data_IF_331858640991
#
_entry.id   IF_331858640991
#
_cell.length_a   1.000
_cell.length_b   1.000
_cell.length_c   1.000
_cell.angle_alpha   90.00
_cell.angle_beta   90.00
_cell.angle_gamma   90.00
#
_symmetry.space_group_name_H-M   'P 1'
#
loop_
_entity.id
_entity.type
_entity.pdbx_description
1 polymer ?
#
# COMPACT_ATOMS: atom_id res chain seq x y z
N UNK A 1 9.08 14.35 18.05
CA UNK A 1 7.89 13.48 19.04
C UNK A 1 7.16 12.32 18.05
N UNK A 2 8.15 11.56 17.19
CA UNK A 2 6.89 10.61 16.46
C UNK A 2 8.06 9.63 16.55
N UNK A 3 9.48 9.65 17.15
CA UNK A 3 10.18 8.97 17.06
C UNK A 3 9.94 7.66 17.72
N UNK A 4 9.32 7.79 19.47
CA UNK A 4 8.75 6.91 20.29
C UNK A 4 7.90 5.79 19.80
N UNK A 5 7.09 6.40 18.88
CA UNK A 5 6.47 5.17 17.94
C UNK A 5 6.69 3.93 17.21
N UNK A 6 8.23 4.82 16.30
CA UNK A 6 8.79 3.72 15.59
C UNK A 6 9.51 3.05 16.93
N UNK A 7 10.51 2.87 18.02
CA UNK A 7 10.65 2.64 18.70
C UNK A 7 10.47 1.77 19.41
N UNK A 8 8.84 2.02 19.72
CA UNK A 8 8.08 1.20 20.29
C UNK A 8 8.22 -0.71 19.61
N UNK A 9 7.90 -0.41 18.23
CA UNK A 9 7.59 -1.56 17.51
C UNK A 9 9.31 -2.22 18.29
N UNK A 10 10.13 -2.15 18.66
CA UNK A 10 11.43 -2.69 19.08
C UNK A 10 11.47 -3.06 20.51
N UNK A 11 9.99 -2.69 21.71
CA UNK A 11 9.84 -3.26 22.59
C UNK A 11 9.15 -4.09 23.19
N UNK A 12 8.98 -5.46 23.34
CA UNK A 12 7.76 -6.03 23.43
C UNK A 12 7.08 -6.22 24.31
N UNK A 13 6.04 -5.90 24.72
CA UNK A 13 5.12 -6.09 25.89
C UNK A 13 4.66 -6.96 26.85
N UNK A 14 4.68 -6.40 27.84
CA UNK A 14 4.96 -7.32 29.45
C UNK A 14 3.99 -8.71 29.21
N UNK A 15 2.68 -8.44 28.23
CA UNK A 15 1.72 -9.47 28.31
C UNK A 15 1.76 -9.70 26.55
N UNK A 16 2.90 -9.84 26.34
CA UNK A 16 3.35 -10.70 24.27
C UNK A 16 2.55 -12.00 24.54
N UNK A 17 2.23 -11.70 23.55
CA UNK A 17 1.89 -13.08 23.09
C UNK A 17 2.55 -14.41 22.58
N UNK A 18 2.89 -15.14 22.10
CA UNK A 18 3.88 -16.42 21.73
C UNK A 18 4.17 -16.02 20.45
N UNK A 19 3.32 -15.75 19.18
CA UNK A 19 3.52 -15.13 18.00
C UNK A 19 4.09 -14.04 17.99
N UNK A 20 3.91 -13.09 18.81
CA UNK A 20 4.63 -11.89 19.04
C UNK A 20 5.89 -11.60 19.40
N UNK A 21 6.24 -12.52 20.35
CA UNK A 21 7.52 -13.16 20.68
C UNK A 21 8.56 -13.66 20.04
N UNK A 22 7.82 -14.34 19.02
CA UNK A 22 8.58 -15.30 17.76
C UNK A 22 8.99 -14.24 16.98
N UNK A 23 8.16 -13.17 16.50
CA UNK A 23 8.18 -12.27 15.62
C UNK A 23 9.53 -11.43 16.07
N UNK A 24 9.20 -10.89 16.91
CA UNK A 24 10.63 -9.94 17.65
C UNK A 24 11.69 -10.90 17.85
N UNK A 25 11.59 -12.01 18.11
CA UNK A 25 12.93 -12.92 18.30
C UNK A 25 13.77 -12.93 16.80
N UNK A 26 12.85 -13.12 15.85
CA UNK A 26 13.26 -13.17 14.21
C UNK A 26 13.96 -12.14 13.56
N UNK A 27 13.74 -10.45 14.33
CA UNK A 27 14.01 -9.52 14.18
C UNK A 27 13.12 -8.70 13.59
N UNK A 28 12.11 -8.75 13.27
CA UNK A 28 10.47 -8.11 12.71
C UNK A 28 9.94 -7.86 13.80
N UNK A 29 9.04 -6.76 13.53
CA UNK A 29 7.81 -6.08 14.89
C UNK A 29 7.33 -7.07 15.47
N UNK A 30 6.93 -7.21 16.41
CA UNK A 30 6.13 -7.76 17.14
C UNK A 30 4.66 -7.77 17.03
N UNK A 31 4.80 -6.93 16.61
CA UNK A 31 3.36 -6.43 16.04
C UNK A 31 2.89 -6.60 14.14
N UNK A 32 3.68 -7.24 13.80
CA UNK A 32 3.82 -8.25 12.49
C UNK A 32 2.85 -9.34 12.73
N UNK A 33 1.30 -9.33 11.89
CA UNK A 33 0.79 -9.71 11.37
C UNK A 33 0.21 -10.90 10.37
N UNK A 34 1.34 -10.56 9.30
CA UNK A 34 1.23 -10.96 8.10
C UNK A 34 -0.32 -10.64 7.39
N UNK A 35 -1.05 -9.65 7.75
CA UNK A 35 -1.71 -8.77 6.92
C UNK A 35 -1.01 -8.11 5.72
N UNK A 36 -2.02 -7.94 4.69
CA UNK A 36 -1.32 -7.26 3.54
C UNK A 36 -1.33 -5.08 4.13
N UNK A 37 -2.12 -5.57 5.19
CA UNK A 37 -2.01 -3.72 5.66
C UNK A 37 -0.88 -3.75 6.67
N UNK A 38 -0.30 -4.39 7.44
CA UNK A 38 0.88 -4.09 8.21
C UNK A 38 1.93 -3.63 6.85
N UNK A 39 2.29 -3.63 5.86
CA UNK A 39 2.95 -2.99 5.47
C UNK A 39 3.08 -1.53 4.75
N UNK A 40 1.74 -0.67 4.90
CA UNK A 40 2.01 0.20 4.95
C UNK A 40 2.44 0.66 6.87
N UNK A 41 1.57 0.52 7.37
CA UNK A 41 1.63 0.57 8.46
C UNK A 41 2.95 0.34 10.05
N UNK A 42 3.80 -0.72 10.09
CA UNK A 42 4.89 -1.04 10.15
C UNK A 42 5.66 -0.24 9.17
N UNK A 43 6.07 -0.78 8.39
CA UNK A 43 6.92 -0.03 7.70
C UNK A 43 7.34 1.58 7.42
N UNK A 44 6.08 2.35 7.05
CA UNK A 44 6.13 3.99 7.15
C UNK A 44 7.05 4.20 8.41
N UNK A 45 6.39 4.20 9.52
CA UNK A 45 6.90 4.14 10.79
C UNK A 45 8.18 4.45 10.83
N UNK A 46 8.99 3.41 10.44
CA UNK A 46 9.97 2.87 10.61
C UNK A 46 11.37 3.78 9.29
N UNK A 47 10.36 3.90 7.82
CA UNK A 47 11.54 4.66 7.18
C UNK A 47 11.17 5.93 7.64
N UNK A 48 10.73 6.44 7.96
CA UNK A 48 10.25 7.92 8.74
C UNK A 48 11.34 8.22 9.48
N UNK A 49 11.72 7.15 10.63
CA UNK A 49 12.37 7.46 11.49
C UNK A 49 13.55 7.15 10.95
N UNK A 50 14.01 6.57 10.07
CA UNK A 50 15.10 6.56 9.15
C UNK A 50 15.29 7.48 8.77
N UNK A 51 14.68 8.62 8.40
CA UNK A 51 15.04 9.77 7.38
C UNK A 51 15.32 10.92 8.58
N UNK A 52 14.94 10.82 9.94
CA UNK A 52 15.52 11.88 10.72
C UNK A 52 16.59 11.37 11.62
N UNK A 53 16.85 10.46 11.68
CA UNK A 53 17.74 9.43 12.25
C UNK A 53 19.01 9.40 11.50
N UNK A 54 19.22 8.71 10.36
CA UNK A 54 19.89 8.47 9.43
C UNK A 54 20.19 6.78 10.36
N UNK A 55 19.76 6.34 11.42
CA UNK A 55 20.07 4.91 11.91
C UNK A 55 19.80 3.63 11.20
N UNK A 56 20.35 2.63 10.53
CA UNK A 56 20.12 2.11 9.52
C UNK A 56 18.96 0.97 10.39
N UNK A 57 18.96 0.54 11.26
CA UNK A 57 18.62 -0.41 12.17
C UNK A 57 16.82 -0.27 11.40
N UNK A 58 16.09 1.12 11.24
CA UNK A 58 15.00 1.00 10.72
C UNK A 58 14.85 0.80 9.48
N UNK A 59 15.07 1.44 8.63
CA UNK A 59 15.30 1.31 7.31
C UNK A 59 15.44 -0.54 6.53
N UNK A 60 16.39 -1.22 7.85
CA UNK A 60 16.95 -2.56 7.11
C UNK A 60 15.74 -3.41 7.57
N UNK A 61 15.59 -3.27 9.09
CA UNK A 61 14.22 -3.80 9.52
C UNK A 61 12.95 -3.57 8.59
N UNK A 62 12.51 -2.16 7.41
CA UNK A 62 11.73 -1.99 7.20
C UNK A 62 11.84 -3.15 5.43
N UNK A 63 13.02 -3.06 4.89
CA UNK A 63 13.04 -3.71 3.90
C UNK A 63 13.14 -5.07 4.47
N UNK A 64 13.72 -5.76 5.69
CA UNK A 64 13.73 -7.10 5.35
C UNK A 64 12.10 -7.42 6.27
N UNK A 65 11.06 -6.83 6.49
CA UNK A 65 9.66 -6.77 6.87
C UNK A 65 9.09 -7.04 5.30
N UNK A 66 9.08 -5.94 4.61
CA UNK A 66 8.87 -5.86 3.07
C UNK A 66 9.28 -7.71 2.15
N UNK A 67 10.19 -7.89 2.09
CA UNK A 67 10.56 -9.14 1.99
C UNK A 67 9.22 -10.31 2.26
N UNK A 68 9.64 -10.19 3.94
CA UNK A 68 8.97 -11.48 4.49
C UNK A 68 7.12 -11.58 4.22
N UNK A 69 6.68 -10.17 3.99
CA UNK A 69 5.76 -9.67 3.09
C UNK A 69 5.44 -10.33 1.65
N UNK A 70 6.37 -10.32 0.98
CA UNK A 70 5.90 -10.45 -0.57
C UNK A 70 6.85 -12.04 -0.34
N UNK A 71 7.21 -12.86 0.63
CA UNK A 71 7.15 -14.34 0.19
C UNK A 71 6.17 -14.84 1.10
N UNK A 72 5.14 -14.19 1.37
CA UNK A 72 3.92 -15.15 2.40
C UNK A 72 2.93 -14.95 1.68
N UNK A 73 2.29 -13.73 1.06
CA UNK A 73 1.31 -13.02 0.56
C UNK A 73 1.29 -12.67 -0.88
N UNK A 74 2.57 -12.28 -1.57
CA UNK A 74 2.38 -11.70 -3.15
C UNK A 74 2.29 -13.07 -3.54
N UNK A 75 0.98 -13.66 -4.78
CA UNK A 75 0.97 -14.45 -5.69
C UNK A 75 1.73 -14.00 -6.97
N UNK A 76 1.73 -15.56 -7.38
CA UNK A 76 2.23 -15.52 -9.44
C UNK A 76 1.99 -13.91 -10.20
N UNK A 77 0.35 -13.69 -10.00
CA UNK A 77 0.16 -12.63 -10.85
C UNK A 77 0.92 -11.57 -10.36
N UNK A 78 1.33 -11.12 -9.06
CA UNK A 78 1.56 -10.09 -8.64
C UNK A 78 0.88 -9.14 -7.56
N UNK A 79 -0.22 -9.55 -7.62
CA UNK A 79 -1.23 -9.03 -6.88
C UNK A 79 -0.91 -9.84 -5.49
N UNK A 80 -1.71 -9.34 -4.08
CA UNK A 80 -1.57 -9.99 -2.74
C UNK A 80 -2.97 -10.42 -2.21
N UNK A 81 -2.58 -11.31 -1.68
CA UNK A 81 -3.85 -11.95 -0.91
C UNK A 81 -3.78 -10.98 0.75
N UNK A 82 -4.87 -11.25 1.17
CA UNK A 82 -5.05 -10.13 2.40
C UNK A 82 -4.30 -10.68 3.12
N UNK A 83 -4.46 -11.79 3.35
CA UNK A 83 -3.54 -12.68 4.80
C UNK A 83 -3.42 -14.55 4.26
N UNK A 84 -2.70 -14.77 4.38
CA UNK A 84 -1.76 -16.31 4.03
C UNK A 84 -3.38 -16.78 3.68
N UNK A 85 -4.50 -17.37 4.80
CA UNK A 85 -5.04 -17.97 4.53
C UNK A 85 -7.04 -17.56 4.18
N UNK A 86 -6.61 -16.11 3.46
CA UNK A 86 -7.93 -15.61 3.26
C UNK A 86 -7.12 -14.47 1.51
N UNK A 87 -8.09 -16.00 0.39
CA UNK A 87 -6.97 -15.97 -1.03
C UNK A 87 -8.01 -14.87 -1.68
N UNK A 88 -7.98 -13.20 -0.85
CA UNK A 88 -8.76 -12.30 -1.87
C UNK A 88 -7.67 -10.94 -2.54
N UNK A 89 -8.20 -10.73 -3.41
CA UNK A 89 -6.84 -9.49 -3.92
C UNK A 89 -8.12 -8.67 -3.62
N UNK A 90 -8.21 -8.23 -2.54
CA UNK A 90 -9.17 -7.19 -1.85
C UNK A 90 -8.13 -5.57 -2.58
N UNK A 91 -9.09 -4.73 -2.77
CA UNK A 91 -8.35 -3.54 -3.45
C UNK A 91 -7.63 -3.13 -2.67
N UNK A 92 -8.18 -2.25 -1.30
CA UNK A 92 -7.34 -1.09 -0.60
C UNK A 92 -6.29 -1.76 0.05
N UNK A 93 -6.38 -3.30 0.20
CA UNK A 93 -5.14 -4.22 1.09
C UNK A 93 -4.06 -3.72 0.15
N UNK A 94 -4.33 -4.30 -1.41
CA UNK A 94 -3.31 -4.07 -2.27
C UNK A 94 -2.60 -2.82 -2.58
N UNK A 95 -3.55 -1.58 -2.23
CA UNK A 95 -3.38 -0.56 -2.07
C UNK A 95 -2.30 0.41 -1.15
N UNK A 96 -2.60 -0.78 0.31
CA UNK A 96 -1.35 -0.95 0.74
C UNK A 96 0.08 -1.34 0.60
N UNK A 97 0.00 -2.10 0.16
CA UNK A 97 1.27 -2.82 -0.73
C UNK A 97 1.70 -1.83 -1.53
N UNK A 98 0.82 -1.37 -2.48
CA UNK A 98 1.49 -0.18 -3.86
C UNK A 98 2.25 0.97 -2.76
N UNK A 99 1.51 1.22 -2.34
CA UNK A 99 2.09 2.51 -1.64
C UNK A 99 3.57 2.28 -0.86
N UNK A 100 3.32 1.24 0.31
CA UNK A 100 4.27 1.24 1.25
C UNK A 100 5.38 0.52 0.18
N UNK A 101 5.54 -0.33 -0.80
CA UNK A 101 6.63 -0.43 -1.63
C UNK A 101 7.24 0.84 -2.11
N UNK A 102 6.27 1.63 -3.19
CA UNK A 102 6.75 3.08 -3.31
C UNK A 102 7.35 3.82 -2.47
N UNK A 103 6.79 3.93 -1.00
CA UNK A 103 7.50 5.09 -0.20
C UNK A 103 8.80 4.39 -0.14
N UNK A 104 8.46 3.06 0.15
CA UNK A 104 10.05 2.39 0.98
C UNK A 104 11.28 2.73 -0.41
N UNK A 105 10.75 2.36 -1.88
CA UNK A 105 11.61 2.16 -2.63
C UNK A 105 12.30 4.16 -3.09
N UNK A 106 11.58 4.55 -2.56
CA UNK A 106 12.06 6.31 -2.12
C UNK A 106 13.41 6.52 -1.16
N UNK A 107 12.97 5.79 -0.24
CA UNK A 107 13.98 5.85 1.35
C UNK A 107 14.78 5.02 1.36
N UNK A 108 14.79 3.74 0.81
CA UNK A 108 15.91 2.70 0.65
C UNK A 108 17.26 3.01 0.18
N UNK A 109 18.33 3.07 1.02
CA UNK A 109 19.62 3.15 0.32
C UNK A 109 19.94 2.51 -1.08
N UNK A 110 20.67 2.90 -2.25
CA UNK A 110 20.63 2.14 -3.10
C UNK A 110 21.50 0.60 -2.93
N UNK A 111 22.88 0.45 -1.86
CA UNK A 111 23.10 -0.70 -1.62
C UNK A 111 22.41 -1.57 -0.34
N UNK A 112 20.86 -1.02 -0.19
CA UNK A 112 20.34 -2.37 0.56
C UNK A 112 19.96 -3.56 -0.39
N UNK A 113 20.21 -4.76 0.28
CA UNK A 113 19.94 -5.87 -0.72
C UNK A 113 19.30 -6.41 -0.39
N UNK A 114 17.55 -5.56 -0.26
CA UNK A 114 16.48 -5.91 -0.52
C UNK A 114 15.92 -4.95 -1.39
N UNK A 115 15.99 -4.04 -1.98
CA UNK A 115 16.10 -3.12 -2.43
C UNK A 115 15.41 -3.38 -4.19
N UNK A 116 16.33 -4.46 -4.68
CA UNK A 116 16.07 -5.03 -6.65
C UNK A 116 14.86 -5.76 -6.10
N UNK A 117 15.05 -6.65 -5.27
CA UNK A 117 13.68 -7.56 -4.58
C UNK A 117 12.46 -6.94 -4.77
N UNK A 118 12.51 -5.76 -4.27
CA UNK A 118 11.28 -4.79 -3.31
C UNK A 118 10.65 -4.19 -4.98
N UNK A 119 11.44 -3.76 -5.56
CA UNK A 119 11.66 -2.46 -6.99
C UNK A 119 10.43 -4.19 -8.28
N UNK A 120 11.13 -5.22 -8.29
CA UNK A 120 10.48 -6.12 -9.06
C UNK A 120 9.81 -6.79 -8.77
N UNK A 121 9.41 -6.60 -7.36
CA UNK A 121 7.63 -6.87 -7.15
C UNK A 121 6.63 -6.10 -7.32
N UNK A 122 7.38 -4.76 -7.00
CA UNK A 122 6.54 -3.21 -6.81
C UNK A 122 6.12 -3.11 -8.46
N UNK A 123 6.99 -3.58 -9.35
CA UNK A 123 6.85 -2.94 -11.47
C UNK A 123 5.72 -4.07 -11.67
N UNK A 124 6.20 -5.53 -11.10
CA UNK A 124 5.27 -7.14 -11.27
C UNK A 124 3.58 -6.45 -10.89
N UNK A 125 3.40 -5.96 -9.67
CA UNK A 125 2.32 -5.47 -9.36
C UNK A 125 1.20 -4.02 -10.02
N UNK A 126 2.72 -3.40 -10.46
CA UNK A 126 2.02 -2.27 -11.32
C UNK A 126 1.52 -2.83 -12.67
N UNK A 127 2.29 -3.65 -13.34
CA UNK A 127 2.38 -4.12 -14.68
C UNK A 127 0.75 -4.84 -14.57
N UNK A 128 0.52 -5.66 -13.31
CA UNK A 128 -0.95 -6.51 -13.26
C UNK A 128 -2.14 -5.24 -13.00
N UNK A 129 -1.85 -4.51 -12.43
CA UNK A 129 -3.01 -3.71 -12.10
C UNK A 129 -3.43 -2.79 -13.35
N UNK A 130 -2.73 -2.64 -14.53
CA UNK A 130 -2.81 -1.92 -15.83
C UNK A 130 -3.80 -3.11 -16.08
N UNK A 131 -3.64 -4.38 -16.13
CA UNK A 131 -4.50 -4.86 -17.19
C UNK A 131 -6.26 -5.45 -15.86
N UNK A 132 -6.10 -5.02 -15.36
CA UNK A 132 -7.48 -4.87 -14.20
C UNK A 132 -8.14 -3.52 -14.11
N UNK A 133 -7.59 -2.19 -14.64
CA UNK A 133 -7.69 -0.89 -14.83
C UNK A 133 -9.35 -1.37 -16.02
N UNK A 134 -10.11 -0.73 -15.33
CA UNK A 134 -11.47 -1.01 -16.28
C UNK A 134 -11.46 0.80 -17.01
N UNK A 135 -12.70 0.71 -17.83
CA UNK A 135 -13.31 1.32 -19.12
C UNK A 135 -13.17 2.95 -18.28
N UNK A 136 -13.36 2.94 -17.17
CA UNK A 136 -13.65 4.31 -16.67
C UNK A 136 -12.58 4.57 -15.95
N UNK A 137 -11.54 3.61 -15.83
CA UNK A 137 -9.85 4.28 -15.23
C UNK A 137 -10.01 3.61 -13.79
N UNK A 138 -11.15 3.08 -12.98
CA UNK A 138 -11.09 2.60 -11.75
C UNK A 138 -10.96 1.35 -11.46
N UNK A 139 -10.41 0.90 -10.63
CA UNK A 139 -10.28 -0.91 -9.91
C UNK A 139 -11.71 -0.88 -9.41
N UNK A 140 -11.94 -2.54 -9.06
CA UNK A 140 -12.66 -2.85 -8.20
C UNK A 140 -12.34 -3.25 -6.72
N UNK A 141 -13.22 -3.09 -5.67
CA UNK A 141 -13.19 -3.55 -4.88
C UNK A 141 -12.25 -4.61 -4.46
N UNK A 142 -12.86 -5.65 -5.18
CA UNK A 142 -11.94 -7.12 -5.60
C UNK A 142 -11.45 -7.04 -7.01
N UNK A 143 -10.24 -6.50 -7.05
CA UNK A 143 -9.24 -6.55 -7.94
C UNK A 143 -9.28 -7.15 -9.37
N UNK A 144 -9.32 -8.68 -9.18
CA UNK A 144 -9.90 -9.75 -10.59
C UNK A 144 -11.19 -9.58 -10.83
N UNK A 145 -11.81 -9.32 -10.35
CA UNK A 145 -13.35 -8.96 -10.60
C UNK A 145 -14.17 -8.06 -11.24
N UNK A 146 -14.18 -8.31 -12.06
CA UNK A 146 -15.13 -7.14 -12.89
C UNK A 146 -16.56 -6.96 -12.74
N UNK A 147 -17.37 -7.87 -12.05
CA UNK A 147 -18.65 -7.52 -11.58
C UNK A 147 -18.58 -6.81 -9.60
N UNK A 148 -17.55 -6.85 -9.34
CA UNK A 148 -16.32 -6.01 -8.32
C UNK A 148 -17.24 -4.70 -8.28
N UNK A 149 -17.70 -4.01 -7.54
CA UNK A 149 -18.40 -2.46 -7.20
C UNK A 149 -16.79 -1.49 -7.39
N UNK A 150 -16.47 -0.64 -7.80
CA UNK A 150 -15.31 0.63 -7.87
C UNK A 150 -15.65 1.24 -7.07
N UNK A 151 -14.32 0.89 -6.12
CA UNK A 151 -13.58 1.49 -5.04
C UNK A 151 -12.71 2.61 -5.31
N UNK A 152 -12.87 3.61 -4.70
CA UNK A 152 -11.75 4.62 -4.36
C UNK A 152 -10.63 4.55 -3.79
N UNK A 153 -10.00 4.31 -2.43
CA UNK A 153 -9.39 4.34 -1.52
C UNK A 153 -8.19 3.51 -2.67
N UNK A 154 -8.30 2.83 -3.09
CA UNK A 154 -7.37 1.59 -3.83
C UNK A 154 -7.32 2.03 -5.08
N UNK A 155 -8.04 2.85 -5.20
CA UNK A 155 -8.07 3.84 -7.14
C UNK A 155 -6.62 4.63 -6.77
N UNK A 156 -7.22 5.42 -6.00
CA UNK A 156 -6.13 6.72 -5.29
C UNK A 156 -4.82 5.97 -5.00
N UNK A 157 -4.42 5.02 -3.91
CA UNK A 157 -3.04 4.25 -3.77
C UNK A 157 -2.31 4.15 -4.84
N UNK A 158 -3.60 3.34 -6.16
CA UNK A 158 -2.63 2.85 -6.99
C UNK A 158 -2.51 3.58 -7.79
N UNK A 159 -3.08 4.96 -8.20
CA UNK A 159 -2.83 6.29 -8.71
C UNK A 159 -1.41 6.73 -8.15
N UNK A 160 -1.49 6.94 -6.96
CA UNK A 160 -0.19 7.18 -6.33
C UNK A 160 0.57 6.83 -6.48
N UNK A 161 0.61 5.04 -6.09
CA UNK A 161 1.73 4.43 -6.61
C UNK A 161 2.49 4.76 -7.79
N UNK A 162 1.90 4.70 -9.14
CA UNK A 162 1.94 4.95 -10.66
C UNK A 162 2.49 6.55 -10.22
N UNK A 163 1.93 7.51 -9.84
CA UNK A 163 2.70 8.64 -10.46
C UNK A 163 3.99 8.78 -9.59
N UNK A 164 3.90 8.26 -8.44
CA UNK A 164 5.37 8.12 -7.71
C UNK A 164 6.68 6.94 -8.72
N UNK A 165 6.57 6.45 -9.60
CA UNK A 165 6.58 5.16 -9.99
C UNK A 165 7.64 5.78 -11.01
N UNK A 166 6.66 6.96 -11.97
CA UNK A 166 6.99 7.49 -13.35
C UNK A 166 7.79 8.43 -13.02
N UNK A 167 7.47 9.03 -11.46
CA UNK A 167 8.12 10.52 -11.16
C UNK A 167 9.73 10.00 -11.18
N UNK A 168 10.18 8.71 -10.28
CA UNK A 168 11.15 8.39 -10.28
C UNK A 168 12.00 7.34 -11.29
N UNK A 169 11.14 7.16 -12.39
CA UNK A 169 11.71 6.66 -13.17
C UNK A 169 11.67 4.91 -13.19
N UNK A 170 10.73 4.25 -11.88
CA UNK A 170 11.08 2.89 -12.50
C UNK A 170 9.77 2.65 -13.33
N UNK A 171 8.83 3.35 -13.40
CA UNK A 171 8.26 3.10 -14.51
C UNK A 171 7.84 3.91 -16.00
N UNK A 172 7.65 3.40 -17.19
CA UNK A 172 7.39 4.21 -18.47
C UNK A 172 6.20 4.94 -18.07
N UNK A 173 6.60 6.29 -18.70
CA UNK A 173 6.19 7.47 -18.35
C UNK A 173 4.46 7.10 -19.39
N UNK A 174 4.44 6.50 -20.57
CA UNK A 174 3.84 6.79 -21.81
C UNK A 174 2.61 5.90 -21.26
N UNK A 175 3.20 4.51 -20.35
CA UNK A 175 1.87 3.06 -19.97
C UNK A 175 1.32 3.70 -18.83
N UNK A 176 2.27 3.99 -17.96
CA UNK A 176 1.84 4.38 -16.48
C UNK A 176 1.02 5.80 -15.97
N UNK A 177 2.05 6.38 -16.72
CA UNK A 177 1.29 8.21 -16.77
C UNK A 177 0.17 8.13 -17.21
N UNK A 178 -0.38 7.31 -18.25
CA UNK A 178 -2.12 7.57 -18.83
C UNK A 178 -2.87 6.62 -18.38
N UNK A 179 -2.39 5.82 -17.69
CA UNK A 179 -3.47 5.01 -16.67
C UNK A 179 -3.28 5.80 -15.24
N UNK A 180 -2.25 6.07 -14.59
CA UNK A 180 -2.43 7.23 -13.46
C UNK A 180 -3.19 8.52 -14.04
N UNK A 181 -3.13 9.18 -15.17
CA UNK A 181 -4.36 9.95 -15.18
C UNK A 181 -5.68 9.68 -15.50
N UNK A 182 -5.96 8.76 -15.64
CA UNK A 182 -7.20 8.36 -16.14
C UNK A 182 -7.75 7.77 -15.23
N UNK A 183 -7.26 7.47 -14.55
CA UNK A 183 -7.27 7.02 -12.91
C UNK A 183 -8.13 8.45 -12.11
N UNK A 184 -7.06 9.36 -11.94
CA UNK A 184 -7.23 10.68 -11.09
C UNK A 184 -8.30 11.63 -11.78
N UNK A 185 -8.54 11.31 -13.18
CA UNK A 185 -9.93 12.13 -13.82
C UNK A 185 -11.03 11.23 -13.15
N UNK A 186 -10.98 10.28 -13.15
CA UNK A 186 -12.27 9.63 -12.62
C UNK A 186 -12.41 9.77 -11.09
N UNK A 187 -11.51 9.52 -10.32
CA UNK A 187 -11.36 9.93 -8.47
C UNK A 187 -12.48 11.22 -8.61
N UNK A 188 -12.21 12.35 -9.17
CA UNK A 188 -12.43 13.81 -8.75
C UNK A 188 -14.34 13.57 -9.15
N UNK A 189 -14.49 12.47 -10.28
CA UNK A 189 -16.01 12.47 -10.35
C UNK A 189 -16.70 12.00 -9.51
N UNK A 190 -16.42 11.51 -8.16
CA UNK A 190 -16.72 10.80 -7.30
C UNK A 190 -16.69 11.55 -5.57
N UNK A 191 -15.95 12.74 -6.03
CA UNK A 191 -15.98 13.99 -5.26
C UNK A 191 -18.04 14.69 -4.82
N UNK A 192 -18.36 14.78 -4.36
CA UNK A 192 -19.46 15.09 -3.42
C UNK A 192 -18.82 16.83 -4.07
N UNK A 193 -20.63 17.33 -3.37
CA UNK A 193 -20.79 19.03 -3.11
C UNK A 193 -19.80 19.68 -2.17
N UNK A 194 -19.61 19.02 -1.06
CA UNK A 194 -18.58 19.23 -0.31
C UNK A 194 -17.23 19.00 -0.04
N UNK A 195 -16.50 18.32 -1.43
CA UNK A 195 -15.25 17.69 -1.57
C UNK A 195 -15.08 16.65 -0.81
N UNK A 196 -16.12 15.69 -0.48
CA UNK A 196 -16.27 14.45 0.14
C UNK A 196 -16.17 13.15 -0.70
N UNK A 197 -14.93 12.77 -1.10
CA UNK A 197 -14.71 11.82 -2.21
C UNK A 197 -15.69 10.19 -1.53
N UNK A 198 -16.98 9.62 -2.58
CA UNK A 198 -18.09 8.62 -2.17
C UNK A 198 -17.05 7.45 -2.75
N UNK A 199 -18.01 6.28 -2.44
CA UNK A 199 -17.39 5.02 -2.50
C UNK A 199 -16.14 4.20 -1.89
N UNK A 200 -15.68 5.15 -0.76
CA UNK A 200 -15.12 4.42 0.05
C UNK A 200 -15.00 3.41 0.93
N UNK A 201 -14.25 2.10 0.51
CA UNK A 201 -14.97 1.05 2.15
C UNK A 201 -14.59 1.21 2.67
N UNK A 202 -15.41 0.64 3.78
CA UNK A 202 -15.22 0.92 5.46
C UNK A 202 -13.78 -0.01 5.68
N UNK A 203 -13.87 0.09 6.79
CA UNK A 203 -12.75 -0.33 7.64
C UNK A 203 -12.82 -1.85 7.83
N UNK A 204 -12.40 -2.72 7.28
CA UNK A 204 -12.12 -4.26 6.55
C UNK A 204 -11.14 -5.12 7.10
N UNK A 205 -11.66 -5.83 8.02
CA UNK A 205 -10.76 -7.54 8.07
C UNK A 205 -10.72 -8.39 7.02
N UNK A 206 -9.68 -9.80 7.86
CA UNK A 206 -9.66 -10.58 6.94
C UNK A 206 -10.72 -11.45 7.10
N UNK A 207 -11.88 -11.68 6.33
CA UNK A 207 -12.50 -13.37 6.03
C UNK A 207 -12.58 -13.90 4.92
N UNK A 208 -12.40 -15.05 5.05
CA UNK A 208 -12.28 -16.32 3.97
C UNK A 208 -14.09 -16.54 3.05
N UNK A 209 -14.28 -14.89 2.55
CA UNK A 209 -15.51 -14.99 2.12
C UNK A 209 -15.94 -13.75 1.02
N UNK A 210 -16.03 -14.31 -0.24
CA UNK A 210 -16.53 -13.64 -0.62
C UNK A 210 -17.38 -12.35 -1.01
N UNK A 211 -18.41 -12.65 -0.24
CA UNK A 211 -19.73 -11.89 -0.27
C UNK A 211 -19.16 -10.92 0.80
N UNK A 212 -18.68 -11.13 1.86
CA UNK A 212 -18.10 -10.59 3.20
C UNK A 212 -17.64 -8.96 2.29
N UNK A 213 -16.52 -9.21 1.12
CA UNK A 213 -15.83 -7.92 0.85
C UNK A 213 -16.77 -6.97 0.15
N UNK A 214 -18.03 -7.93 -0.71
CA UNK A 214 -18.52 -7.38 -1.91
C UNK A 214 -19.92 -6.26 -1.02
N UNK A 215 -19.87 -6.97 0.21
CA UNK A 215 -20.84 -6.36 1.25
C UNK A 215 -20.83 -4.86 2.22
N UNK A 216 -19.04 -4.38 1.68
CA UNK A 216 -18.54 -4.07 2.67
C UNK A 216 -19.20 -2.03 2.07
N UNK A 217 -19.82 -1.57 3.16
CA UNK A 217 -20.34 -0.19 3.27
C UNK A 217 -19.39 0.58 2.77
N UNK A 218 -20.12 1.83 1.73
CA UNK A 218 -19.39 2.83 0.75
C UNK A 218 -19.63 3.88 1.58
N UNK A 219 -18.48 4.50 2.25
CA UNK A 219 -18.55 5.40 3.37
C UNK A 219 -18.14 6.86 2.69
N UNK A 220 -18.97 8.07 2.64
CA UNK A 220 -18.67 9.32 2.02
C UNK A 220 -17.63 9.46 3.05
N UNK A 221 -16.65 10.40 2.78
CA UNK A 221 -16.26 11.18 3.51
C UNK A 221 -14.85 10.56 4.44
N UNK A 222 -14.72 9.11 4.25
CA UNK A 222 -13.81 8.29 4.99
C UNK A 222 -12.15 8.44 4.70
N UNK A 223 -11.62 8.46 5.78
CA UNK A 223 -9.69 8.95 6.12
C UNK A 223 -8.84 8.03 4.84
N UNK A 224 -9.67 6.60 4.49
CA UNK A 224 -8.91 5.90 3.75
C UNK A 224 -9.36 5.93 2.50
N UNK A 225 -9.84 6.77 1.68
CA UNK A 225 -10.15 7.55 0.57
C UNK A 225 -9.75 8.66 0.41
N UNK A 226 -9.92 10.34 1.27
CA UNK A 226 -9.64 11.23 1.44
C UNK A 226 -7.63 11.33 1.56
N UNK A 227 -7.45 11.08 2.15
CA UNK A 227 -5.89 10.60 1.95
C UNK A 227 -4.91 10.57 1.26
N UNK A 228 -5.20 9.48 0.20
CA UNK A 228 -4.99 8.79 -0.69
C UNK A 228 -5.09 9.84 -2.05
N UNK A 229 -6.51 10.51 -1.93
CA UNK A 229 -6.89 11.46 -3.04
C UNK A 229 -5.67 12.58 -2.85
N UNK A 230 -5.64 13.11 -1.74
CA UNK A 230 -4.49 14.09 -1.37
C UNK A 230 -2.93 13.99 -1.79
N UNK A 231 -2.74 12.62 -1.19
CA UNK A 231 -1.52 11.71 -1.61
C UNK A 231 -0.86 12.28 -3.19
N UNK A 232 -2.18 11.84 -4.29
CA UNK A 232 -2.11 11.88 -5.53
C UNK A 232 -2.35 13.45 -6.19
N UNK A 233 -2.86 14.33 -5.57
CA UNK A 233 -3.04 15.68 -5.63
C UNK A 233 -1.38 16.31 -5.28
N UNK A 234 -1.15 16.05 -4.34
CA UNK A 234 0.79 16.32 -3.76
C UNK A 234 1.69 15.60 -4.90
N UNK A 235 1.40 14.51 -5.17
CA UNK A 235 2.59 13.50 -6.06
C UNK A 235 2.26 14.11 -7.86
N UNK A 236 0.93 15.16 -8.29
CA UNK A 236 1.21 15.64 -9.28
C UNK A 236 1.71 16.25 -9.54
N UNK A 237 1.54 17.75 -8.30
CA UNK A 237 2.17 19.01 -8.02
C UNK A 237 3.48 19.30 -7.66
N UNK A 238 4.05 18.49 -6.90
CA UNK A 238 5.31 18.48 -6.71
C UNK A 238 5.94 18.10 -8.19
N UNK A 239 7.77 18.29 -7.65
CA UNK A 239 8.78 17.95 -8.73
C UNK A 239 8.79 16.28 -7.86
N UNK A 240 9.78 15.56 -9.11
CA UNK A 240 10.23 14.13 -8.36
C UNK A 240 10.85 14.33 -6.67
N UNK A 241 11.28 15.30 -6.53
CA UNK A 241 11.91 15.28 -5.38
C UNK A 241 10.87 15.33 -4.21
N UNK A 242 9.61 15.36 -4.74
CA UNK A 242 8.61 16.40 -3.36
C UNK A 242 8.58 17.67 -2.97
N UNK A 243 9.26 18.96 -4.04
CA UNK A 243 9.27 20.14 -3.69
C UNK A 243 8.41 20.67 -4.58
#
# INVERSE_FOLDING_TARGET
MGLKYADAQWELPENAKESEIKWHNDGYSWQTRVWIDDMFMITTLQAQAYLVTEDKKYIDRTAREMVLYLDRIQRVNGLFYHTPDVPFFWGRGNGWMAVGMAEVLRILPKNNPDKGRIEEAYKKMMNTLIGYQDRDGMWGQIIDDPSSWRETSSTAMFTYAMIVGVKNGWLDKKTYGAAARKAWLSLLTYLNEDSNIQNVCEGTGAKNSYQYYLDRRRITGDLHGQAPLLWCAYALSSDAQGK
#
